data_IF_574619628712
#
_entry.id   IF_574619628712
#
_cell.length_a   1.000
_cell.length_b   1.000
_cell.length_c   1.000
_cell.angle_alpha   90.00
_cell.angle_beta   90.00
_cell.angle_gamma   90.00
#
_symmetry.space_group_name_H-M   'P 1'
#
loop_
_entity.id
_entity.type
_entity.pdbx_description
1 polymer ?
#
# COMPACT_ATOMS: atom_id res chain seq x y z
N UNK A 1 17.52 -2.83 -16.37
CA UNK A 1 16.88 -1.89 -14.85
C UNK A 1 15.61 -1.85 -15.20
N UNK A 2 15.16 -1.54 -16.98
CA UNK A 2 13.20 -1.04 -16.94
C UNK A 2 12.59 -2.34 -15.99
N UNK A 3 12.80 -3.57 -16.76
CA UNK A 3 11.99 -4.51 -16.03
C UNK A 3 12.13 -4.62 -14.58
N UNK A 4 13.23 -4.07 -13.64
CA UNK A 4 12.97 -4.42 -12.30
C UNK A 4 11.63 -3.08 -11.61
N UNK A 5 12.18 -2.07 -12.96
CA UNK A 5 11.59 -0.87 -12.26
C UNK A 5 9.90 -0.97 -12.92
N UNK A 6 9.33 -1.74 -13.47
CA UNK A 6 8.66 -2.71 -13.65
C UNK A 6 7.66 -3.51 -12.48
N UNK A 7 8.50 -4.35 -12.13
CA UNK A 7 8.35 -5.48 -10.92
C UNK A 7 7.96 -4.53 -10.15
N UNK A 8 8.96 -3.87 -9.41
CA UNK A 8 9.05 -2.59 -8.25
C UNK A 8 7.77 -2.13 -8.40
N UNK A 9 6.84 -0.84 -9.71
CA UNK A 9 6.36 -0.28 -9.38
C UNK A 9 4.83 -1.18 -9.25
N UNK A 10 4.79 -2.48 -10.05
CA UNK A 10 3.72 -3.35 -9.54
C UNK A 10 3.96 -3.94 -8.54
N UNK A 11 4.39 -3.98 -8.07
CA UNK A 11 4.53 -4.45 -6.50
C UNK A 11 4.19 -3.37 -5.82
N UNK A 12 4.84 -2.18 -5.95
CA UNK A 12 4.17 -0.94 -5.39
C UNK A 12 2.54 -0.94 -5.17
N UNK A 13 2.33 -0.52 -6.47
CA UNK A 13 0.64 -0.67 -6.55
C UNK A 13 -0.21 -1.49 -5.73
N UNK A 14 0.38 -3.01 -6.32
CA UNK A 14 -0.70 -4.07 -5.11
C UNK A 14 0.08 -3.62 -3.62
N UNK A 15 1.16 -3.41 -3.08
CA UNK A 15 1.11 -3.20 -1.55
C UNK A 15 0.62 -2.11 -1.15
N UNK A 16 0.23 -1.00 -2.05
CA UNK A 16 -0.12 0.51 -1.66
C UNK A 16 -1.84 0.19 -1.47
N UNK A 17 -2.24 -0.90 -2.93
CA UNK A 17 -3.74 -1.04 -2.54
C UNK A 17 -3.88 -2.28 -1.59
N UNK A 18 -3.58 -2.70 -1.25
CA UNK A 18 -4.02 -3.78 0.28
C UNK A 18 -3.73 -2.89 1.20
N UNK A 19 -2.68 -1.85 1.66
CA UNK A 19 -2.94 -0.84 2.56
C UNK A 19 -4.30 -0.01 2.63
N UNK A 20 -4.25 0.66 1.53
CA UNK A 20 -5.54 1.25 1.28
C UNK A 20 -7.06 0.49 1.64
N UNK A 21 -7.06 -0.64 1.15
CA UNK A 21 -8.17 -1.58 1.64
C UNK A 21 -8.83 -1.99 3.05
N UNK A 22 -6.73 -2.22 3.96
CA UNK A 22 -7.37 -2.44 5.29
C UNK A 22 -7.26 -1.13 5.96
N UNK A 23 -6.73 0.17 5.59
CA UNK A 23 -7.37 1.53 5.90
C UNK A 23 -9.08 1.84 5.79
N UNK A 24 -9.19 1.36 4.84
CA UNK A 24 -11.30 0.99 4.27
C UNK A 24 -11.66 0.57 5.48
N UNK A 25 -10.97 -0.91 5.71
CA UNK A 25 -11.67 -1.49 6.82
C UNK A 25 -11.58 -1.31 8.46
N UNK A 26 -10.77 -0.37 8.30
CA UNK A 26 -10.41 0.19 9.77
C UNK A 26 -11.69 1.31 10.27
N UNK A 27 -11.63 2.77 8.41
CA UNK A 27 -12.80 3.35 8.71
C UNK A 27 -13.97 2.83 8.77
N UNK A 28 -14.65 1.73 8.15
CA UNK A 28 -16.00 1.49 8.18
C UNK A 28 -16.22 0.53 9.49
N UNK A 29 -15.50 -0.01 10.16
CA UNK A 29 -15.67 -0.57 11.07
C UNK A 29 -14.91 0.58 12.89
N UNK A 30 -14.94 1.88 12.50
CA UNK A 30 -14.67 2.81 13.24
C UNK A 30 -14.99 2.91 14.29
N UNK A 31 -16.79 2.70 13.87
CA UNK A 31 -17.60 2.85 15.24
C UNK A 31 -18.26 1.71 16.02
N UNK A 32 -17.16 0.04 15.14
CA UNK A 32 -18.12 -1.11 16.23
C UNK A 32 -17.21 -1.63 17.12
N UNK A 33 -18.09 -1.65 18.28
CA UNK A 33 -17.57 -1.82 19.62
C UNK A 33 -16.38 -2.59 19.67
N UNK A 34 -15.37 -2.68 20.41
CA UNK A 34 -14.04 -3.53 20.27
C UNK A 34 -13.63 -4.39 19.18
N UNK A 35 -13.78 -3.22 17.82
CA UNK A 35 -12.72 -3.38 16.52
C UNK A 35 -11.69 -3.15 17.53
N UNK A 36 -10.44 -3.68 16.84
CA UNK A 36 -8.87 -3.70 16.66
C UNK A 36 -8.82 -3.37 14.98
N UNK A 37 -7.84 -2.25 14.89
CA UNK A 37 -7.38 -1.85 13.73
C UNK A 37 -6.42 -2.35 13.22
N UNK A 38 -6.50 -3.27 11.84
CA UNK A 38 -4.91 -3.84 11.32
C UNK A 38 -4.26 -2.71 10.27
N UNK A 39 -2.71 -2.64 10.96
CA UNK A 39 -2.28 -1.84 10.12
C UNK A 39 -1.08 -2.49 9.19
N UNK A 40 -1.11 -2.38 7.89
CA UNK A 40 0.06 -2.69 7.14
C UNK A 40 1.56 -2.73 7.37
N UNK A 41 2.08 -3.68 6.91
CA UNK A 41 3.45 -3.94 7.54
C UNK A 41 4.10 -3.92 5.93
N UNK A 42 4.49 -3.30 5.61
CA UNK A 42 5.51 -3.41 4.15
C UNK A 42 6.51 -4.31 4.68
N UNK A 43 6.96 -5.38 3.87
CA UNK A 43 8.15 -5.96 4.10
C UNK A 43 8.61 -6.77 2.17
N UNK A 44 9.73 -6.39 2.46
CA UNK A 44 10.55 -6.53 0.88
C UNK A 44 10.85 -8.15 0.56
N UNK A 45 10.02 -8.84 0.35
CA UNK A 45 10.74 -10.35 0.38
C UNK A 45 11.51 -10.17 -1.06
N UNK A 46 13.43 -10.98 -0.87
CA UNK A 46 13.51 -11.35 -1.47
C UNK A 46 13.28 -12.77 -1.52
N UNK A 47 13.83 -12.99 -3.02
CA UNK A 47 14.76 -12.41 -4.33
C UNK A 47 13.24 -11.75 -5.11
N UNK A 48 12.08 -11.74 -4.90
CA UNK A 48 11.36 -11.14 -5.65
C UNK A 48 10.03 -10.74 -5.17
N UNK A 49 9.74 -9.62 -4.63
CA UNK A 49 8.28 -9.42 -4.51
C UNK A 49 7.94 -8.42 -3.42
N UNK A 50 7.57 -6.86 -3.19
CA UNK A 50 7.41 -6.59 -2.24
C UNK A 50 5.77 -6.49 -1.75
N UNK A 51 5.76 -7.50 -0.46
CA UNK A 51 4.54 -7.67 0.12
C UNK A 51 3.92 -6.97 1.23
N UNK A 52 2.75 -6.87 1.49
CA UNK A 52 2.23 -6.12 2.93
C UNK A 52 2.13 -7.33 3.71
N UNK A 53 2.70 -7.40 5.28
CA UNK A 53 2.30 -8.09 6.25
C UNK A 53 1.37 -7.74 7.07
N UNK A 54 0.10 -7.86 7.49
CA UNK A 54 -0.64 -7.65 8.34
C UNK A 54 -0.17 -7.88 10.21
N UNK A 55 -0.11 -6.63 10.84
CA UNK A 55 -0.01 -7.01 12.46
C UNK A 55 -1.40 -6.59 13.33
N UNK A 56 -1.97 -7.10 13.68
CA UNK A 56 -3.03 -6.86 14.52
C UNK A 56 -2.35 -6.65 16.17
N UNK A 57 -2.40 -5.27 16.71
CA UNK A 57 -1.65 -5.15 17.79
C UNK A 57 -2.72 -6.04 19.22
N UNK A 58 -1.98 -6.64 19.68
CA UNK A 58 -2.60 -7.53 20.60
C UNK A 58 -2.73 -6.49 22.16
N UNK A 59 -3.83 -6.42 22.30
CA UNK A 59 -4.67 -6.58 24.03
C UNK A 59 -4.34 -5.30 24.82
N UNK A 60 -5.08 -4.41 25.23
CA UNK A 60 -5.60 -4.08 26.79
C UNK A 60 -6.74 -3.18 26.68
N UNK A 61 -7.50 -3.43 27.90
CA UNK A 61 -8.45 -2.82 28.61
C UNK A 61 -9.27 -1.71 28.66
N UNK A 62 -10.65 -1.64 28.81
CA UNK A 62 -11.40 -0.60 29.05
C UNK A 62 -12.15 -0.08 28.18
N UNK A 63 -13.58 -0.21 27.68
CA UNK A 63 -15.03 1.01 27.59
C UNK A 63 -14.72 1.30 26.32
N UNK A 64 -15.72 0.21 25.59
CA UNK A 64 -16.79 0.95 24.67
C UNK A 64 -16.41 2.00 23.40
N UNK A 65 -14.92 2.07 23.26
CA UNK A 65 -14.70 3.02 21.71
C UNK A 65 -13.62 2.19 21.02
N UNK A 66 -13.92 2.02 20.01
CA UNK A 66 -13.35 1.50 18.66
C UNK A 66 -12.15 1.84 18.66
N UNK A 67 -11.29 0.98 18.72
CA UNK A 67 -9.32 1.06 18.69
C UNK A 67 -8.89 1.38 17.32
N UNK A 68 -9.63 2.60 16.47
CA UNK A 68 -9.56 3.30 15.30
C UNK A 68 -9.44 4.38 15.70
N UNK A 69 -8.26 5.29 15.39
CA UNK A 69 -8.28 6.78 14.87
C UNK A 69 -8.66 7.18 13.44
N UNK A 70 -9.74 7.62 13.38
CA UNK A 70 -10.10 8.09 11.93
C UNK A 70 -9.05 9.20 11.35
N UNK A 71 -8.69 10.01 12.06
CA UNK A 71 -7.91 11.66 11.34
C UNK A 71 -6.61 10.53 11.15
N UNK A 72 -5.89 9.56 11.88
CA UNK A 72 -4.88 8.67 11.05
C UNK A 72 -4.89 7.75 10.29
N UNK A 73 -6.09 7.40 10.19
CA UNK A 73 -6.62 6.61 9.13
C UNK A 73 -7.29 7.34 7.92
N UNK A 74 -7.83 8.44 7.54
CA UNK A 74 -7.81 9.24 6.63
C UNK A 74 -6.61 9.62 6.07
N UNK A 75 -5.67 10.07 6.97
CA UNK A 75 -4.33 10.64 6.75
C UNK A 75 -3.11 9.23 5.67
N UNK A 76 -3.36 8.33 6.30
CA UNK A 76 -3.08 7.06 5.82
C UNK A 76 -3.31 6.74 4.07
N UNK A 77 -4.92 6.65 4.14
CA UNK A 77 -5.00 6.72 2.83
C UNK A 77 -5.03 7.39 2.26
N UNK A 78 -4.61 8.80 2.22
CA UNK A 78 -4.30 9.43 1.20
C UNK A 78 -2.51 9.24 0.95
N UNK A 79 -2.15 9.11 1.49
CA UNK A 79 -0.39 8.15 1.39
C UNK A 79 -0.13 7.10 0.49
N UNK A 80 -1.44 6.10 1.22
CA UNK A 80 -1.64 4.88 0.48
C UNK A 80 -2.05 4.99 -0.97
N UNK A 81 -2.52 6.15 -1.91
CA UNK A 81 -3.21 6.90 -2.76
C UNK A 81 -2.11 7.19 -3.44
N UNK A 82 -1.14 8.57 -2.75
CA UNK A 82 -0.15 8.90 -3.39
C UNK A 82 0.90 7.82 -3.77
N UNK A 83 1.52 6.81 -3.02
CA UNK A 83 1.99 5.43 -3.70
C UNK A 83 1.27 4.69 -4.68
N UNK A 84 0.21 4.71 -4.71
CA UNK A 84 -0.18 4.64 -5.92
C UNK A 84 -0.24 5.12 -7.42
N UNK A 85 -0.12 6.23 -7.20
CA UNK A 85 -0.24 7.11 -8.04
C UNK A 85 1.55 7.21 -8.60
N UNK A 86 2.54 7.27 -7.54
CA UNK A 86 3.85 7.32 -7.71
C UNK A 86 4.36 6.28 -8.74
N UNK A 87 3.70 4.79 -8.23
CA UNK A 87 4.24 3.67 -8.59
C UNK A 87 3.61 3.37 -10.43
N UNK A 88 2.41 3.90 -10.28
CA UNK A 88 1.57 4.09 -11.27
C UNK A 88 2.41 5.07 -12.38
N UNK A 89 3.24 6.04 -12.04
CA UNK A 89 4.47 7.30 -12.65
C UNK A 89 5.89 6.21 -13.34
N UNK A 90 6.31 5.31 -12.12
CA UNK A 90 7.18 4.52 -12.17
C UNK A 90 6.74 3.89 -13.27
N UNK A 91 5.97 3.13 -13.67
CA UNK A 91 5.65 2.22 -14.81
C UNK A 91 5.40 2.77 -16.06
N UNK A 92 4.84 4.33 -15.99
CA UNK A 92 4.51 4.96 -17.56
C UNK A 92 6.38 5.66 -17.65
N UNK A 93 7.15 5.74 -16.72
CA UNK A 93 8.41 5.82 -17.42
C UNK A 93 9.47 4.85 -17.70
N UNK A 94 9.15 3.64 -16.97
CA UNK A 94 9.71 2.49 -17.49
C UNK A 94 9.59 2.34 -18.77
N UNK A 95 7.98 2.53 -19.48
CA UNK A 95 7.69 2.26 -20.33
C UNK A 95 8.07 3.50 -21.76
N UNK A 96 7.83 4.59 -21.11
CA UNK A 96 8.43 5.62 -22.04
C UNK A 96 10.15 4.80 -22.40
N UNK A 97 11.05 4.75 -21.49
CA UNK A 97 12.39 4.52 -21.81
C UNK A 97 12.66 2.84 -22.53
N UNK A 98 11.57 2.29 -22.20
CA UNK A 98 11.69 0.90 -23.05
C UNK A 98 11.22 1.80 -24.67
N UNK A 99 10.22 2.23 -24.73
CA UNK A 99 9.55 2.53 -26.33
C UNK A 99 10.77 3.59 -26.96
N UNK A 100 11.77 4.38 -25.99
CA UNK A 100 12.57 5.25 -26.98
C UNK A 100 13.98 4.04 -27.17
N UNK A 101 14.47 3.30 -26.31
CA UNK A 101 14.75 1.88 -26.72
C UNK A 101 14.65 1.34 -27.81
N UNK A 102 13.12 0.81 -28.09
CA UNK A 102 12.77 0.28 -29.32
C UNK A 102 12.85 1.35 -30.42
N UNK A 103 12.64 3.08 -30.41
CA UNK A 103 13.05 3.47 -31.60
C UNK A 103 14.09 3.71 -32.18
N UNK A 104 15.24 3.30 -31.36
CA UNK A 104 16.58 3.36 -31.57
C UNK A 104 17.45 2.71 -32.12
N UNK A 105 16.13 1.22 -31.57
CA UNK A 105 16.97 -0.07 -32.52
C UNK A 105 16.35 -0.57 -33.90
N UNK A 106 15.59 0.11 -34.47
CA UNK A 106 14.54 -0.07 -35.46
C UNK A 106 15.56 0.91 -36.35
#
# INVERSE_FOLDING_TARGET
MSISALSAGASGISANIRALDLGGQNIANAVTPGFQAASPSFQESSPAGGGVSLSTPGRALSGGASGVDLATEISNSLIYKAGVDLSAKVIKSADATLGSLIDISA
#
